data_IF_785955558013
#
_entry.id   IF_785955558013
#
_cell.length_a   1.000
_cell.length_b   1.000
_cell.length_c   1.000
_cell.angle_alpha   90.00
_cell.angle_beta   90.00
_cell.angle_gamma   90.00
#
_symmetry.space_group_name_H-M   'P 1'
#
loop_
_entity.id
_entity.type
_entity.pdbx_description
1 polymer ?
#
# COMPACT_ATOMS: atom_id res chain seq x y z
N UNK A 1 -14.66 25.20 -3.81
CA UNK A 1 -13.63 25.24 -2.85
C UNK A 1 -13.23 23.63 -2.79
N UNK A 2 -11.91 23.67 -3.55
CA UNK A 2 -11.30 22.61 -3.37
C UNK A 2 -10.65 22.29 -2.41
N UNK A 3 -10.62 21.51 -1.39
CA UNK A 3 -10.15 20.97 0.19
C UNK A 3 -9.37 20.35 -0.19
N UNK A 4 -7.57 21.25 -0.37
CA UNK A 4 -6.51 20.13 -0.91
C UNK A 4 -6.14 18.99 0.35
N UNK A 5 -7.61 18.06 0.31
CA UNK A 5 -7.18 16.82 1.01
C UNK A 5 -6.12 15.50 0.85
N UNK A 6 -5.16 16.19 0.18
CA UNK A 6 -3.79 15.16 -0.39
C UNK A 6 -3.18 14.73 1.35
N UNK A 7 -3.23 15.59 2.62
CA UNK A 7 -2.71 14.73 3.47
C UNK A 7 -4.14 14.08 4.06
N UNK A 8 -5.11 13.68 3.46
CA UNK A 8 -6.19 13.29 4.28
C UNK A 8 -6.22 11.48 3.04
N UNK A 9 -5.99 11.81 2.37
CA UNK A 9 -5.39 10.75 1.16
C UNK A 9 -4.19 10.11 1.62
N UNK A 10 -2.65 10.42 1.54
CA UNK A 10 -2.07 9.92 2.32
C UNK A 10 -2.44 9.22 3.72
N UNK A 11 -2.75 10.03 4.88
CA UNK A 11 -2.71 9.57 5.53
C UNK A 11 -3.96 7.96 5.64
N UNK A 12 -4.83 8.40 4.87
CA UNK A 12 -5.95 6.73 4.10
C UNK A 12 -4.68 5.93 3.76
N UNK A 13 -4.02 6.25 2.71
CA UNK A 13 -3.33 5.24 1.99
C UNK A 13 -2.27 4.47 2.82
N UNK A 14 -1.54 5.62 3.86
CA UNK A 14 -0.91 4.67 4.77
C UNK A 14 -1.38 3.51 6.10
N UNK A 15 -2.70 3.57 6.20
CA UNK A 15 -3.37 2.91 7.14
C UNK A 15 -3.63 1.95 6.25
N UNK A 16 -3.89 2.36 4.93
CA UNK A 16 -4.84 1.19 4.35
C UNK A 16 -3.78 -0.06 3.72
N UNK A 17 -2.19 0.35 3.39
CA UNK A 17 -1.38 -0.27 3.40
C UNK A 17 -0.72 -1.46 4.58
N UNK A 18 -0.99 -0.44 6.13
CA UNK A 18 -0.43 -1.62 6.75
C UNK A 18 -1.49 -2.67 7.57
N UNK A 19 -2.66 -2.60 6.80
CA UNK A 19 -3.92 -3.24 7.08
C UNK A 19 -4.09 -4.32 6.28
N UNK A 20 -3.45 -3.90 4.92
CA UNK A 20 -2.96 -5.11 3.36
C UNK A 20 -1.84 -6.31 4.17
N UNK A 21 -0.45 -5.18 4.28
CA UNK A 21 0.52 -6.15 5.33
C UNK A 21 0.08 -7.23 6.18
N UNK A 22 -0.36 -6.79 7.68
CA UNK A 22 -1.16 -7.42 8.94
C UNK A 22 -2.63 -8.22 7.58
N UNK A 23 -3.18 -7.97 6.98
CA UNK A 23 -3.50 -9.14 6.30
C UNK A 23 -3.22 -10.65 5.11
N UNK A 24 -1.35 -9.94 5.27
CA UNK A 24 -1.01 -11.24 4.50
C UNK A 24 -0.09 -11.92 5.58
N UNK A 25 -0.15 -11.65 6.69
CA UNK A 25 0.74 -12.08 8.21
C UNK A 25 1.79 -11.38 8.87
N UNK A 26 1.91 -10.11 8.11
CA UNK A 26 2.70 -8.75 8.77
C UNK A 26 2.47 -9.13 10.51
N UNK A 27 3.41 -8.92 11.47
CA UNK A 27 2.99 -8.40 12.92
C UNK A 27 2.17 -7.13 13.24
N UNK A 28 0.94 -7.55 13.79
CA UNK A 28 0.00 -5.96 13.73
C UNK A 28 1.16 -5.07 15.03
N UNK A 29 0.85 -4.13 15.31
CA UNK A 29 1.76 -2.90 15.99
C UNK A 29 3.44 -2.25 15.52
N UNK A 30 3.83 -3.17 14.58
CA UNK A 30 5.23 -2.07 13.96
C UNK A 30 4.84 -1.22 13.12
N UNK A 31 5.76 -0.28 12.70
CA UNK A 31 5.62 0.57 12.14
C UNK A 31 5.61 0.66 10.63
N UNK A 32 5.11 1.91 9.90
CA UNK A 32 4.99 2.45 8.26
C UNK A 32 6.10 1.02 7.68
N UNK A 33 7.10 1.90 7.86
CA UNK A 33 8.44 1.56 7.15
C UNK A 33 8.53 -0.21 7.41
N UNK A 34 8.31 -0.67 8.51
CA UNK A 34 8.13 -2.21 8.42
C UNK A 34 7.30 -2.90 7.95
N UNK A 35 6.06 -2.45 7.40
CA UNK A 35 4.90 -3.30 6.70
C UNK A 35 5.83 -2.52 5.32
N UNK A 36 5.52 -1.81 4.81
CA UNK A 36 6.44 -1.58 3.48
C UNK A 36 7.58 -2.69 3.05
N UNK A 37 8.74 -2.74 4.26
CA UNK A 37 9.60 -4.11 3.90
C UNK A 37 8.91 -5.29 3.79
N UNK A 38 8.13 -5.36 4.59
CA UNK A 38 7.72 -6.91 4.58
C UNK A 38 7.15 -6.85 3.49
N UNK A 39 6.07 -6.12 3.10
CA UNK A 39 5.23 -6.52 1.60
C UNK A 39 6.72 -6.93 0.32
N UNK A 40 7.43 -5.97 0.43
CA UNK A 40 8.72 -6.05 -0.45
C UNK A 40 9.34 -7.60 -0.27
N UNK A 41 9.91 -7.68 0.86
CA UNK A 41 10.26 -8.83 0.78
C UNK A 41 9.64 -10.79 0.52
N UNK A 42 8.10 -10.20 0.93
CA UNK A 42 7.47 -11.26 0.76
C UNK A 42 6.71 -11.25 -1.07
N UNK A 43 7.79 -10.47 -1.81
CA UNK A 43 7.48 -10.49 -3.40
C UNK A 43 6.01 -10.29 -3.50
N UNK A 44 5.49 -9.18 -2.68
CA UNK A 44 4.02 -8.83 -2.93
C UNK A 44 4.33 -7.54 -4.07
N UNK A 45 5.83 -7.05 -3.67
CA UNK A 45 6.02 -5.37 -4.76
C UNK A 45 7.08 -6.28 -5.93
N UNK A 46 6.60 -5.37 -7.20
CA UNK A 46 7.50 -5.95 -7.90
C UNK A 46 9.13 -6.05 -7.76
N UNK A 47 10.68 -6.39 -7.93
CA UNK A 47 11.65 -5.93 -8.01
C UNK A 47 12.17 -4.89 -8.52
N UNK A 48 11.69 -4.15 -9.87
CA UNK A 48 11.87 -2.76 -10.46
C UNK A 48 11.14 -1.82 -9.66
N UNK A 49 10.28 -2.28 -8.49
CA UNK A 49 9.43 -0.91 -7.76
C UNK A 49 10.04 -0.73 -6.56
N UNK A 50 11.80 -1.00 -6.38
CA UNK A 50 12.45 -1.10 -5.26
C UNK A 50 13.23 0.38 -5.08
N UNK A 51 13.00 1.40 -5.92
CA UNK A 51 13.85 2.75 -5.91
C UNK A 51 12.08 3.53 -5.35
N UNK A 52 11.14 3.17 -5.56
CA UNK A 52 9.54 3.98 -5.55
C UNK A 52 9.28 3.44 -4.37
N UNK A 53 9.77 2.16 -3.60
CA UNK A 53 9.73 1.70 -2.23
C UNK A 53 10.66 2.56 -1.03
N UNK A 54 11.66 2.91 -1.51
CA UNK A 54 12.58 3.26 -0.68
C UNK A 54 12.39 4.99 -0.74
N UNK A 55 11.79 5.38 -1.77
CA UNK A 55 11.16 6.79 -1.81
C UNK A 55 9.90 7.27 -0.52
N UNK A 56 9.23 6.08 -0.76
CA UNK A 56 7.95 5.54 0.00
C UNK A 56 8.56 5.65 1.59
N UNK A 57 9.73 5.32 1.78
CA UNK A 57 10.12 5.05 3.59
C UNK A 57 10.68 6.26 3.77
N UNK A 58 11.36 6.49 3.33
CA UNK A 58 12.06 8.07 3.42
C UNK A 58 10.99 9.28 3.60
N UNK A 59 9.79 8.98 2.86
CA UNK A 59 8.73 10.35 3.22
C UNK A 59 7.83 9.58 4.20
N UNK A 60 8.19 8.62 4.51
CA UNK A 60 7.36 8.00 5.47
C UNK A 60 7.48 8.05 6.65
N UNK A 61 8.80 8.06 7.08
CA UNK A 61 9.55 9.17 8.21
C UNK A 61 9.58 10.19 8.55
N UNK A 62 9.90 11.44 7.37
CA UNK A 62 9.72 12.75 7.30
C UNK A 62 8.52 13.09 8.27
N UNK A 63 7.06 12.25 7.26
CA UNK A 63 6.02 12.52 7.86
C UNK A 63 5.37 12.37 9.34
N UNK A 64 6.65 11.52 10.13
CA UNK A 64 6.35 11.19 11.50
C UNK A 64 6.93 12.32 12.32
N UNK A 65 7.69 12.97 12.18
CA UNK A 65 8.49 13.98 13.07
C UNK A 65 7.62 15.54 13.07
N UNK A 66 6.78 15.99 11.68
CA UNK A 66 6.38 17.29 11.54
C UNK A 66 4.77 16.82 11.04
N UNK A 67 3.75 17.66 11.68
CA UNK A 67 2.64 17.70 11.15
C UNK A 67 2.81 18.50 10.02
N UNK A 68 3.18 17.50 8.81
CA UNK A 68 3.41 18.72 7.46
C UNK A 68 2.44 18.57 6.60
N UNK A 69 1.77 19.44 6.10
CA UNK A 69 0.55 19.35 4.89
C UNK A 69 1.24 18.92 3.51
N UNK A 70 1.19 17.45 3.24
CA UNK A 70 1.19 16.65 2.46
C UNK A 70 1.02 17.50 0.83
N UNK A 71 1.67 17.15 -0.21
CA UNK A 71 1.29 17.74 -1.14
C UNK A 71 0.41 17.23 -2.23
N UNK A 72 0.46 17.39 -3.03
CA UNK A 72 -0.72 16.70 -4.30
C UNK A 72 0.29 15.37 -4.81
N UNK A 73 1.79 15.64 -5.29
CA UNK A 73 2.56 14.51 -5.74
C UNK A 73 3.02 13.73 -4.37
N UNK A 74 2.93 14.02 -3.50
CA UNK A 74 3.01 12.83 -2.37
C UNK A 74 1.72 12.00 -2.08
N UNK A 75 0.72 12.68 -2.48
CA UNK A 75 -0.70 11.84 -2.73
C UNK A 75 -1.17 11.31 -3.82
N UNK A 76 -0.95 11.34 -4.57
CA UNK A 76 -0.48 10.45 -6.40
C UNK A 76 0.15 9.59 -6.33
N UNK A 77 1.46 9.62 -5.53
CA UNK A 77 2.36 8.80 -5.60
C UNK A 77 2.02 7.92 -4.48
N UNK A 78 1.70 7.73 -3.82
CA UNK A 78 1.33 6.86 -2.68
C UNK A 78 -0.32 6.19 -2.91
N UNK A 79 -1.21 6.76 -3.56
CA UNK A 79 -2.45 6.13 -3.96
C UNK A 79 -1.74 5.42 -4.81
N UNK A 80 -1.05 6.05 -6.19
CA UNK A 80 -0.88 4.89 -7.41
C UNK A 80 -0.47 3.97 -6.47
N UNK A 81 0.75 3.84 -5.60
CA UNK A 81 1.30 2.41 -4.94
C UNK A 81 0.58 1.77 -4.35
N UNK A 82 -0.52 1.95 -3.82
CA UNK A 82 -2.07 1.45 -3.01
C UNK A 82 -2.40 1.02 -4.35
N UNK A 83 -2.73 1.67 -5.57
CA UNK A 83 -3.75 1.01 -6.53
C UNK A 83 -3.29 -0.23 -6.77
N UNK A 84 -1.93 -0.74 -7.12
CA UNK A 84 -0.98 -1.43 -7.75
C UNK A 84 -0.84 -2.73 -6.82
N UNK A 85 -0.94 -2.33 -5.53
CA UNK A 85 -0.72 -3.29 -4.38
C UNK A 85 -2.36 -4.18 -4.18
N UNK A 86 -2.73 -3.29 -4.55
CA UNK A 86 -4.45 -3.95 -4.60
C UNK A 86 -4.77 -4.59 -5.99
N UNK A 87 -4.32 -4.05 -6.87
CA UNK A 87 -4.40 -5.46 -8.16
C UNK A 87 -3.68 -6.19 -8.37
N UNK A 88 -2.44 -6.72 -7.66
CA UNK A 88 -1.86 -7.35 -7.96
C UNK A 88 -1.95 -8.63 -6.63
N UNK A 89 -2.35 -7.72 -5.12
CA UNK A 89 -2.55 -8.84 -4.05
C UNK A 89 -4.20 -9.48 -4.72
N UNK A 90 -5.35 -8.73 -5.07
CA UNK A 90 -6.01 -9.47 -4.88
C UNK A 90 -6.95 -8.97 -5.91
N UNK A 91 -6.54 -8.33 -7.04
CA UNK A 91 -7.38 -7.73 -8.12
C UNK A 91 -7.15 -9.25 -9.15
N UNK A 92 -5.91 -9.19 -9.56
CA UNK A 92 -5.46 -10.21 -10.53
C UNK A 92 -5.85 -12.02 -10.17
N UNK A 93 -5.03 -12.04 -8.85
CA UNK A 93 -5.30 -13.33 -8.41
C UNK A 93 -7.29 -13.51 -8.48
N UNK A 94 -7.89 -12.79 -8.22
CA UNK A 94 -9.51 -12.97 -8.15
C UNK A 94 -9.87 -13.24 -9.72
N UNK A 95 -9.44 -12.21 -10.78
CA UNK A 95 -9.74 -12.39 -12.04
C UNK A 95 -9.77 -13.60 -12.98
N UNK A 96 -8.17 -13.93 -12.55
CA UNK A 96 -8.24 -15.31 -13.09
C UNK A 96 -9.00 -16.44 -12.28
N UNK A 97 -9.19 -16.63 -11.04
CA UNK A 97 -10.46 -17.71 -10.48
C UNK A 97 -11.58 -17.34 -11.16
N UNK A 98 -12.36 -16.17 -11.13
CA UNK A 98 -13.45 -16.05 -12.02
C UNK A 98 -13.30 -16.57 -13.41
N UNK A 99 -12.32 -16.97 -14.29
CA UNK A 99 -11.74 -16.72 -15.64
C UNK A 99 -12.17 -18.03 -15.94
N UNK A 100 -11.02 -19.07 -14.67
CA UNK A 100 -10.81 -20.15 -14.47
C UNK A 100 -11.90 -20.95 -14.21
N UNK A 101 -12.89 -20.40 -13.69
CA UNK A 101 -14.05 -21.36 -13.25
C UNK A 101 -14.00 -22.28 -12.00
N UNK A 102 -13.41 -21.40 -10.72
CA UNK A 102 -13.47 -22.30 -9.56
C UNK A 102 -14.43 -21.82 -8.68
N UNK A 103 -15.46 -22.94 -8.68
CA UNK A 103 -16.36 -22.52 -8.04
C UNK A 103 -15.79 -23.70 -6.91
N UNK A 104 -15.04 -23.16 -5.86
CA UNK A 104 -15.08 -23.22 -4.62
C UNK A 104 -16.60 -22.99 -3.56
N UNK A 105 -17.42 -23.93 -3.66
CA UNK A 105 -17.71 -24.30 -2.47
C UNK A 105 -17.63 -24.04 -1.29
N UNK A 106 -17.90 -23.09 -0.04
CA UNK A 106 -17.25 -24.18 1.03
C UNK A 106 -17.87 -25.00 1.32
N UNK A 107 -17.14 -26.06 1.93
CA UNK A 107 -17.60 -27.49 2.64
C UNK A 107 -18.05 -27.03 4.00
#
# INVERSE_FOLDING_TARGET
MSVSGFTSVVLSCRKLLMHIAVSKGANPGENFVSYVQYLSDNHYIPPDAKDWVDHIREKGNEANHEVNIMNKDDAELLLSFIQMLLKVIYEFPSAIKQRTGSSDKPA
#
